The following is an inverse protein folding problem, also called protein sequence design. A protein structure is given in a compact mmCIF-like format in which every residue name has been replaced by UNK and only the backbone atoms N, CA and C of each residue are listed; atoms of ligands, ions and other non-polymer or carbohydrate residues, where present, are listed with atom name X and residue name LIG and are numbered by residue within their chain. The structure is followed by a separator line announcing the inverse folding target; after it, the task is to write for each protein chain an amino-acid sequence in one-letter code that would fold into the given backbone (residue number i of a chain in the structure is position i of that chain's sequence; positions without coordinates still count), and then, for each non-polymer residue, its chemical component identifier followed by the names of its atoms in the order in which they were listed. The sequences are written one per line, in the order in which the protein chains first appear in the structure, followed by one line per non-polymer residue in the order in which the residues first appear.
data_IF_959370590365
#
_entry.id   IF_959370590365
#
_cell.length_a   1.000
_cell.length_b   1.000
_cell.length_c   1.000
_cell.angle_alpha   90.00
_cell.angle_beta   90.00
_cell.angle_gamma   90.00
#
_symmetry.space_group_name_H-M   'P 1'
#
loop_
_entity.id
_entity.type
_entity.pdbx_description
1 polymer ?
#
# COMPACT_ATOMS: atom_id res chain seq x y z
N UNK A 1 25.50 -17.69 -4.46
CA UNK A 1 24.52 -18.76 -4.26
C UNK A 1 23.03 -18.71 -4.13
N UNK A 2 22.40 -19.56 -4.55
CA UNK A 2 20.96 -19.03 -4.75
C UNK A 2 20.47 -18.64 -3.33
N UNK A 3 19.20 -17.63 -3.56
CA UNK A 3 19.27 -16.83 -2.52
C UNK A 3 18.07 -17.64 -1.62
N UNK A 4 17.85 -18.52 -1.62
CA UNK A 4 16.94 -19.84 -1.25
C UNK A 4 17.49 -20.60 -0.08
N UNK A 5 18.81 -20.48 -0.67
CA UNK A 5 19.94 -21.41 0.37
C UNK A 5 20.40 -20.28 1.62
N UNK A 6 20.39 -19.05 0.56
CA UNK A 6 21.16 -17.66 1.74
C UNK A 6 19.97 -17.55 3.53
N UNK A 7 18.27 -17.55 2.17
CA UNK A 7 17.46 -18.05 3.20
C UNK A 7 17.33 -19.17 4.66
N UNK A 8 17.27 -19.90 4.49
CA UNK A 8 17.94 -21.05 5.18
C UNK A 8 19.11 -20.87 6.22
N UNK A 9 19.94 -19.52 6.30
CA UNK A 9 20.90 -19.58 7.31
C UNK A 9 20.50 -18.38 7.94
N UNK A 10 19.10 -17.94 8.28
CA UNK A 10 17.89 -17.12 8.78
C UNK A 10 17.56 -18.28 9.72
N UNK A 11 17.93 -17.73 11.37
CA UNK A 11 17.83 -19.19 12.14
C UNK A 11 16.50 -19.03 12.79
N UNK A 12 15.87 -19.90 11.86
CA UNK A 12 14.54 -20.47 11.65
C UNK A 12 14.92 -22.11 12.17
N UNK A 13 14.42 -22.39 13.09
CA UNK A 13 14.45 -23.97 13.95
C UNK A 13 13.34 -25.06 12.62
N UNK A 14 13.77 -26.16 11.96
CA UNK A 14 13.19 -26.90 10.95
C UNK A 14 12.43 -26.30 10.17
N UNK A 15 12.83 -25.26 9.35
CA UNK A 15 12.57 -24.31 8.05
C UNK A 15 10.90 -23.66 8.81
N UNK A 16 10.29 -23.98 9.60
CA UNK A 16 8.83 -23.50 9.79
C UNK A 16 8.43 -22.53 10.31
N UNK A 17 7.64 -21.90 9.47
CA UNK A 17 7.29 -20.27 9.91
C UNK A 17 5.96 -20.61 10.14
N UNK A 18 5.18 -19.46 11.14
CA UNK A 18 4.10 -19.16 11.23
C UNK A 18 3.48 -17.95 11.18
N UNK A 19 2.46 -17.45 10.72
CA UNK A 19 2.53 -16.31 10.10
C UNK A 19 1.05 -15.56 11.07
N UNK A 20 0.62 -14.54 11.90
CA UNK A 20 -0.21 -13.98 12.42
C UNK A 20 -0.52 -12.91 11.73
N UNK A 21 -1.83 -13.20 11.53
CA UNK A 21 -2.27 -11.44 10.96
C UNK A 21 -1.68 -12.41 9.11
N UNK A 22 -2.17 -13.66 8.73
CA UNK A 22 -1.43 -13.76 7.45
C UNK A 22 -2.46 -13.42 6.26
N UNK A 23 -3.28 -12.91 6.85
CA UNK A 23 -4.66 -12.27 5.73
C UNK A 23 -4.42 -11.02 5.52
N UNK A 24 -3.36 -10.13 5.84
CA UNK A 24 -2.55 -8.66 5.87
C UNK A 24 -1.66 -8.81 4.25
N UNK A 25 -1.66 -7.38 3.52
CA UNK A 25 -0.95 -7.72 2.35
C UNK A 25 0.71 -7.94 2.51
N UNK A 26 1.30 -7.51 3.72
CA UNK A 26 2.44 -7.82 3.96
C UNK A 26 2.61 -8.56 4.32
N UNK A 27 2.52 -9.15 5.34
CA UNK A 27 2.91 -10.27 5.98
C UNK A 27 2.25 -12.11 5.12
N UNK A 28 1.25 -11.80 4.27
CA UNK A 28 1.17 -12.34 3.05
C UNK A 28 2.03 -12.90 1.96
N UNK A 29 2.50 -11.46 1.36
CA UNK A 29 3.88 -11.25 0.74
C UNK A 29 5.25 -11.95 1.08
N UNK A 30 5.78 -11.92 2.51
CA UNK A 30 6.40 -12.71 3.43
C UNK A 30 5.91 -13.94 3.09
N UNK A 31 5.07 -14.42 3.54
CA UNK A 31 4.36 -15.49 3.69
C UNK A 31 4.42 -16.37 2.66
N UNK A 32 4.24 -15.97 1.57
CA UNK A 32 4.32 -16.18 -0.47
C UNK A 32 6.18 -16.23 -0.45
N UNK A 33 7.22 -15.46 -0.05
CA UNK A 33 8.46 -15.16 -0.40
C UNK A 33 9.00 -16.57 0.49
N UNK A 34 8.43 -16.80 1.46
CA UNK A 34 9.33 -17.69 2.34
C UNK A 34 8.93 -19.26 1.74
N UNK A 35 7.77 -19.42 1.37
CA UNK A 35 7.31 -20.61 1.02
C UNK A 35 7.98 -21.00 -0.28
N UNK A 36 8.12 -19.79 -1.25
CA UNK A 36 8.79 -20.25 -2.57
C UNK A 36 10.24 -20.12 -2.19
N UNK A 37 11.08 -19.99 -1.13
CA UNK A 37 12.08 -20.58 -0.58
C UNK A 37 12.01 -21.89 0.08
N UNK A 38 11.02 -22.75 0.19
CA UNK A 38 11.49 -23.78 0.55
C UNK A 38 10.81 -24.34 1.88
N UNK A 39 10.09 -22.78 2.70
CA UNK A 39 10.54 -23.08 4.13
C UNK A 39 8.91 -23.97 4.15
N UNK A 40 8.12 -24.48 5.21
CA UNK A 40 6.70 -25.18 5.78
C UNK A 40 6.29 -23.37 6.40
N UNK A 41 5.26 -23.01 5.97
CA UNK A 41 4.76 -22.02 6.21
C UNK A 41 3.29 -22.06 6.49
N UNK A 42 2.65 -21.87 7.85
CA UNK A 42 1.29 -21.75 8.23
C UNK A 42 0.96 -20.40 8.82
N UNK A 43 0.06 -20.11 8.80
CA UNK A 43 -0.56 -18.53 9.30
C UNK A 43 -2.50 -18.91 10.24
N UNK A 44 -2.14 -17.51 10.40
CA UNK A 44 -3.77 -17.27 10.94
C UNK A 44 -4.01 -16.10 10.65
N UNK A 45 -5.62 -15.84 10.92
CA UNK A 45 -6.51 -14.39 10.68
C UNK A 45 -7.53 -14.39 11.78
N UNK A 46 -7.67 -13.29 12.09
CA UNK A 46 -9.17 -12.96 12.72
C UNK A 46 -10.16 -13.34 11.91
N UNK A 47 -9.99 -13.02 10.14
CA UNK A 47 -11.00 -13.60 9.16
C UNK A 47 -10.47 -13.73 7.98
N UNK A 48 -11.05 -15.14 7.73
CA UNK A 48 -10.58 -16.37 5.97
C UNK A 48 -10.80 -15.25 5.15
N UNK A 49 -10.40 -14.19 4.37
CA UNK A 49 -10.29 -13.05 3.17
C UNK A 49 -9.97 -13.98 1.75
N UNK A 50 -10.08 -13.37 1.05
CA UNK A 50 -9.46 -13.63 -0.13
C UNK A 50 -8.11 -14.17 0.28
N UNK A 51 -7.56 -13.32 0.37
CA UNK A 51 -5.79 -13.47 0.48
C UNK A 51 -4.99 -15.19 1.06
N UNK A 52 -6.46 -15.07 2.62
CA UNK A 52 -6.00 -16.10 3.13
C UNK A 52 -6.44 -17.45 2.23
N UNK A 53 -7.21 -17.41 1.12
CA UNK A 53 -7.79 -18.52 0.45
C UNK A 53 -6.97 -18.78 -0.57
N UNK A 54 -6.21 -17.56 -1.47
CA UNK A 54 -5.25 -17.76 -2.31
C UNK A 54 -3.90 -18.46 -1.96
N UNK A 55 -3.23 -18.26 -0.51
CA UNK A 55 -2.55 -18.69 -0.09
C UNK A 55 -2.53 -19.95 0.27
N UNK A 56 -3.99 -20.78 0.57
CA UNK A 56 -4.41 -22.04 0.97
C UNK A 56 -4.30 -22.66 -0.59
N UNK A 57 -4.37 -21.78 -1.91
CA UNK A 57 -4.57 -22.34 -3.09
C UNK A 57 -3.28 -22.78 -3.25
N UNK A 58 -2.51 -22.13 -2.58
CA UNK A 58 -0.58 -22.34 -3.41
C UNK A 58 -0.17 -23.06 -2.33
N UNK A 59 -0.97 -23.97 -1.63
CA UNK A 59 -0.42 -25.00 -0.38
C UNK A 59 0.18 -24.45 1.29
N UNK A 60 0.06 -23.09 1.63
CA UNK A 60 -0.22 -22.51 2.44
C UNK A 60 -0.59 -23.29 3.48
N UNK A 61 -0.76 -23.47 4.70
CA UNK A 61 -1.30 -24.07 5.59
C UNK A 61 -2.12 -22.84 6.78
N UNK A 62 -3.73 -22.68 6.19
CA UNK A 62 -4.14 -21.47 6.97
C UNK A 62 -5.31 -22.27 7.84
N UNK A 63 -4.68 -21.83 9.13
CA UNK A 63 -5.79 -21.97 10.34
C UNK A 63 -7.05 -21.68 10.13
N UNK A 64 -8.13 -22.52 11.01
CA UNK A 64 -9.12 -21.70 10.75
C UNK A 64 -9.82 -20.37 11.49
N UNK A 65 -10.53 -20.04 11.36
CA UNK A 65 -11.05 -18.70 11.45
C UNK A 65 -10.87 -18.19 12.80
N UNK A 66 -10.15 -16.68 13.33
CA UNK A 66 -9.49 -16.62 15.30
C UNK A 66 -8.43 -17.14 14.98
N UNK A 67 -7.94 -16.47 16.26
CA UNK A 67 -6.22 -17.01 17.34
C UNK A 67 -6.94 -17.64 18.27
N UNK A 68 -6.09 -18.71 18.12
CA UNK A 68 -5.99 -19.60 19.08
C UNK A 68 -4.82 -20.60 19.21
N UNK A 69 -4.38 -20.67 20.14
CA UNK A 69 -2.97 -21.70 20.90
C UNK A 69 -3.25 -22.76 19.83
N UNK A 70 -3.86 -23.99 19.68
CA UNK A 70 -4.06 -24.83 18.48
C UNK A 70 -4.22 -24.37 16.93
N UNK A 71 -3.92 -23.54 16.66
CA UNK A 71 -3.72 -22.92 15.34
C UNK A 71 -2.14 -23.01 15.65
N UNK A 72 -1.38 -22.92 16.04
CA UNK A 72 0.91 -23.13 15.95
C UNK A 72 0.62 -24.51 15.97
N UNK A 73 1.31 -24.65 14.59
CA UNK A 73 1.89 -26.52 15.31
C UNK A 73 2.39 -27.10 16.03
N UNK A 74 2.35 -28.24 16.05
CA UNK A 74 2.23 -28.68 17.05
C UNK A 74 3.43 -29.18 16.80
N UNK A 75 4.05 -29.84 15.75
CA UNK A 75 5.16 -30.04 14.90
C UNK A 75 6.50 -29.91 15.34
N UNK A 76 6.48 -28.36 16.05
CA UNK A 76 7.60 -27.41 16.41
C UNK A 76 7.44 -25.96 15.16
N UNK A 77 7.48 -25.45 15.63
CA UNK A 77 7.28 -23.86 15.24
C UNK A 77 9.06 -23.45 15.45
N UNK A 78 9.90 -22.68 14.18
CA UNK A 78 11.07 -21.94 14.62
C UNK A 78 10.77 -20.62 14.66
N UNK A 79 9.62 -20.14 13.93
CA UNK A 79 9.44 -18.65 13.86
C UNK A 79 8.21 -18.11 13.96
N UNK A 80 7.59 -17.24 14.35
CA UNK A 80 6.43 -16.35 14.32
C UNK A 80 6.87 -15.21 13.35
N UNK A 81 5.92 -14.33 12.78
CA UNK A 81 5.97 -13.61 11.83
C UNK A 81 4.52 -12.97 12.12
N UNK A 82 4.38 -11.46 12.37
CA UNK A 82 3.61 -11.30 13.09
C UNK A 82 3.14 -9.57 12.36
N UNK A 83 2.02 -9.48 12.30
CA UNK A 83 1.55 -8.15 12.06
C UNK A 83 1.54 -7.02 13.15
N UNK A 84 1.91 -5.11 12.97
CA UNK A 84 2.18 -4.70 13.99
C UNK A 84 1.09 -4.44 14.46
N UNK A 85 -0.55 -4.95 14.10
CA UNK A 85 -1.58 -5.09 14.63
C UNK A 85 -1.98 -6.17 16.02
N UNK A 86 -0.92 -7.28 15.61
CA UNK A 86 -0.81 -8.73 16.80
C UNK A 86 -0.61 -8.13 18.04
N UNK A 87 -1.18 -8.31 19.21
CA UNK A 87 -0.78 -7.98 20.51
C UNK A 87 -0.15 -9.46 21.24
N UNK A 88 0.99 -9.02 21.92
CA UNK A 88 1.61 -9.77 22.46
C UNK A 88 0.36 -10.86 23.48
N UNK A 89 -0.42 -10.59 23.82
CA UNK A 89 -1.21 -11.03 24.52
C UNK A 89 -2.38 -12.31 23.81
N UNK A 90 -1.67 -12.47 22.36
CA UNK A 90 -2.37 -13.42 21.16
C UNK A 90 -2.38 -14.49 21.77
N UNK A 91 -3.11 -15.74 21.96
CA UNK A 91 -3.24 -16.49 22.16
C UNK A 91 -1.92 -17.84 21.81
N UNK A 92 -1.68 -17.19 20.11
CA UNK A 92 -0.79 -17.96 19.10
C UNK A 92 0.59 -17.50 19.70
N UNK A 93 0.96 -16.23 19.94
CA UNK A 93 2.04 -15.52 20.41
C UNK A 93 2.46 -16.31 21.46
N UNK A 94 1.69 -16.29 22.41
CA UNK A 94 2.39 -16.86 23.80
C UNK A 94 2.34 -18.35 23.75
N UNK A 95 1.37 -19.21 23.11
CA UNK A 95 2.00 -20.40 22.54
C UNK A 95 3.22 -20.60 22.16
N UNK A 96 3.77 -19.78 21.54
CA UNK A 96 5.16 -19.63 19.91
C UNK A 96 6.24 -19.10 21.25
N UNK A 97 6.24 -18.60 21.90
CA UNK A 97 6.77 -18.06 22.91
C UNK A 97 7.23 -19.26 23.81
N UNK A 98 6.21 -19.79 24.28
CA UNK A 98 6.39 -20.78 25.08
C UNK A 98 6.88 -22.27 24.70
N UNK A 99 6.61 -22.11 23.51
CA UNK A 99 7.50 -23.05 22.33
C UNK A 99 9.46 -22.76 22.27
N UNK A 100 9.48 -21.64 22.87
CA UNK A 100 10.79 -21.07 22.61
C UNK A 100 11.16 -20.39 20.95
N UNK A 101 9.78 -20.21 19.98
CA UNK A 101 10.19 -19.51 18.38
C UNK A 101 10.74 -18.06 18.64
N UNK A 102 11.53 -17.88 17.01
CA UNK A 102 11.74 -16.52 17.14
C UNK A 102 10.77 -15.90 16.88
N UNK A 103 10.64 -14.39 17.43
CA UNK A 103 9.02 -13.96 16.98
C UNK A 103 10.20 -12.57 16.29
N UNK A 104 9.43 -12.07 15.15
CA UNK A 104 9.44 -11.12 14.56
C UNK A 104 7.96 -10.58 14.31
N UNK A 105 8.05 -8.94 14.20
CA UNK A 105 6.99 -8.42 13.49
C UNK A 105 7.63 -8.30 12.33
N UNK A 106 6.57 -8.03 11.42
CA UNK A 106 6.63 -7.63 9.66
C UNK A 106 7.84 -6.88 9.44
N UNK A 107 8.36 -5.82 9.98
CA UNK A 107 9.54 -4.79 9.72
C UNK A 107 10.92 -5.38 10.02
N UNK A 108 10.53 -6.27 11.22
CA UNK A 108 12.12 -6.36 11.83
C UNK A 108 12.47 -7.84 10.96
N UNK A 109 11.54 -8.84 10.17
CA UNK A 109 11.82 -9.82 9.33
C UNK A 109 11.97 -9.31 8.35
N UNK A 110 11.68 -8.18 7.86
CA UNK A 110 12.08 -7.40 6.49
C UNK A 110 13.35 -7.18 6.97
N UNK A 111 13.92 -6.78 8.19
CA UNK A 111 15.39 -6.42 8.15
C UNK A 111 16.68 -7.18 7.98
N UNK A 112 15.48 -8.86 8.20
CA UNK A 112 16.54 -9.87 8.18
C UNK A 112 16.81 -10.46 6.61
N UNK A 113 15.52 -10.05 5.97
CA UNK A 113 15.44 -10.39 4.86
C UNK A 113 16.27 -9.70 3.87
N UNK A 114 16.60 -8.50 4.15
CA UNK A 114 17.27 -7.44 3.40
C UNK A 114 18.92 -8.08 3.62
N UNK A 115 19.38 -8.36 4.72
CA UNK A 115 20.49 -8.96 4.98
C UNK A 115 21.22 -10.15 4.35
N UNK A 116 20.10 -10.99 3.07
CA UNK A 116 20.04 -11.66 2.10
C UNK A 116 20.45 -11.16 0.83
N UNK A 117 20.49 -10.02 0.62
CA UNK A 117 20.43 -9.39 -0.56
C UNK A 117 21.72 -8.60 -0.08
N UNK A 118 22.46 -8.41 -1.79
CA UNK A 118 23.75 -8.05 -1.39
C UNK A 118 23.69 -6.16 -1.98
N UNK A 119 22.53 -6.26 -2.30
CA UNK A 119 21.66 -4.86 -3.07
C UNK A 119 20.38 -4.53 -2.46
N UNK A 120 19.85 -4.33 -1.03
CA UNK A 120 18.67 -3.80 -1.07
C UNK A 120 18.22 -2.42 -1.04
N UNK A 121 17.00 -2.24 -2.11
CA UNK A 121 16.69 -0.79 -2.52
C UNK A 121 15.29 -1.03 -1.58
N UNK A 122 15.19 -0.01 -1.15
CA UNK A 122 14.06 0.32 -0.08
C UNK A 122 13.21 1.29 -0.44
N UNK A 123 12.05 1.28 -0.71
CA UNK A 123 10.90 2.68 -0.98
C UNK A 123 10.27 3.21 0.38
N UNK A 124 10.30 4.07 0.60
CA UNK A 124 10.19 4.87 2.32
C UNK A 124 9.01 5.64 1.87
N UNK A 125 8.13 6.62 2.92
CA UNK A 125 7.28 7.32 2.93
C UNK A 125 6.09 7.30 3.28
N UNK A 126 5.21 8.65 3.07
CA UNK A 126 4.06 8.75 3.65
C UNK A 126 2.81 7.89 2.25
N UNK A 127 3.26 8.06 1.34
CA UNK A 127 2.39 8.39 0.28
C UNK A 127 3.33 7.32 -1.08
N UNK A 128 2.73 6.70 -1.92
CA UNK A 128 3.07 6.61 -2.90
C UNK A 128 4.45 5.51 -3.10
N UNK A 129 4.72 5.18 -1.95
CA UNK A 129 5.47 3.89 -1.94
C UNK A 129 5.48 2.42 -2.50
N UNK A 130 4.33 1.96 -2.44
CA UNK A 130 4.17 0.65 -3.45
C UNK A 130 3.97 1.24 -4.56
N UNK A 131 3.57 2.41 -5.53
CA UNK A 131 3.52 2.51 -6.67
C UNK A 131 5.27 2.71 -7.54
N UNK A 132 5.94 3.48 -6.77
CA UNK A 132 7.18 3.72 -6.71
C UNK A 132 8.14 2.69 -6.51
N UNK A 133 7.92 1.49 -5.73
CA UNK A 133 8.82 0.12 -5.80
C UNK A 133 8.32 -0.52 -6.74
N UNK A 134 7.04 -0.66 -7.29
CA UNK A 134 6.29 -1.42 -8.04
C UNK A 134 6.89 -0.80 -9.40
N UNK A 135 7.11 0.38 -9.69
CA UNK A 135 7.75 0.99 -10.99
C UNK A 135 8.84 0.70 -10.93
N UNK A 136 9.56 0.60 -10.09
CA UNK A 136 11.12 0.31 -10.14
C UNK A 136 11.47 -1.23 -10.44
N UNK A 137 10.44 -2.26 -9.91
CA UNK A 137 10.63 -3.67 -9.78
C UNK A 137 9.88 -3.81 -11.59
N UNK A 138 9.18 -3.39 -12.20
CA UNK A 138 8.64 -3.51 -13.35
C UNK A 138 9.91 -3.12 -14.19
N UNK A 139 10.32 -1.69 -14.02
CA UNK A 139 11.32 -1.36 -14.99
C UNK A 139 12.68 -2.91 -15.01
N UNK A 140 13.24 -2.48 -14.20
CA UNK A 140 14.57 -4.29 -13.58
C UNK A 140 13.73 -4.90 -14.29
N UNK A 141 12.77 -5.89 -14.37
CA UNK A 141 12.16 -6.85 -15.05
C UNK A 141 12.41 -6.74 -16.33
N UNK A 142 11.60 -5.59 -17.05
CA UNK A 142 11.70 -5.64 -18.10
C UNK A 142 13.08 -5.25 -18.86
N UNK A 143 14.32 -4.99 -18.09
CA UNK A 143 15.48 -5.33 -18.59
C UNK A 143 16.09 -6.28 -18.31
N UNK A 144 15.22 -7.26 -17.76
CA UNK A 144 16.08 -8.45 -17.77
C UNK A 144 16.64 -8.92 -16.61
N UNK A 145 17.03 -7.95 -15.32
CA UNK A 145 17.22 -7.89 -14.25
C UNK A 145 16.53 -8.61 -13.17
N UNK A 146 17.46 -9.84 -12.28
CA UNK A 146 16.57 -11.05 -11.80
C UNK A 146 16.68 -10.15 -10.44
N UNK A 147 15.28 -9.68 -9.63
CA UNK A 147 15.86 -9.13 -8.59
C UNK A 147 14.56 -9.56 -7.74
N UNK A 148 14.44 -10.02 -6.36
CA UNK A 148 13.56 -9.93 -5.13
C UNK A 148 12.87 -8.91 -4.99
N UNK A 149 11.31 -9.05 -4.91
CA UNK A 149 10.20 -8.11 -4.79
C UNK A 149 9.19 -8.00 -3.42
N UNK A 150 9.11 -7.20 -2.60
CA UNK A 150 8.08 -7.57 -1.77
C UNK A 150 7.80 -5.66 -1.53
N UNK A 151 6.27 -5.91 -2.30
CA UNK A 151 5.30 -4.65 -2.50
C UNK A 151 4.02 -4.67 -1.35
N UNK A 152 3.34 -4.03 -1.29
CA UNK A 152 2.48 -3.46 -0.27
C UNK A 152 0.94 -3.51 -1.21
N UNK A 153 1.08 -3.75 -2.67
CA UNK A 153 -0.24 -4.03 -3.39
C UNK A 153 0.84 -5.21 -4.35
N UNK A 154 -0.61 -6.17 -4.65
CA UNK A 154 -0.26 -6.83 -6.09
C UNK A 154 -0.61 -5.99 -7.56
N UNK A 155 0.63 -5.84 -8.82
CA UNK A 155 0.35 -6.04 -9.42
C UNK A 155 -1.35 -5.97 -10.42
N UNK A 156 -1.39 -5.12 -10.93
CA UNK A 156 -3.14 -5.14 -12.16
C UNK A 156 -2.54 -6.02 -13.47
N UNK A 157 -2.40 -6.97 -13.10
CA UNK A 157 -1.88 -8.13 -13.97
C UNK A 157 -2.21 -9.70 -14.27
N UNK A 158 -2.26 -10.37 -14.81
CA UNK A 158 -2.29 -11.75 -14.86
C UNK A 158 -1.46 -12.43 -13.71
N UNK A 159 -0.52 -12.16 -13.56
CA UNK A 159 0.80 -12.30 -12.48
C UNK A 159 0.52 -11.59 -11.24
N UNK A 160 -0.44 -11.76 -11.16
CA UNK A 160 -0.73 -10.95 -9.61
C UNK A 160 0.22 -10.53 -8.39
N UNK A 161 1.59 -10.56 -8.52
CA UNK A 161 2.34 -11.09 -7.57
C UNK A 161 2.75 -9.55 -6.99
N UNK A 162 2.47 -9.51 -5.66
CA UNK A 162 3.65 -8.56 -5.19
C UNK A 162 4.76 -8.92 -3.85
N UNK A 163 4.94 -10.20 -4.25
CA UNK A 163 6.56 -11.09 -3.50
C UNK A 163 6.83 -12.04 -5.22
N UNK A 164 8.60 -11.68 -4.52
CA UNK A 164 8.85 -12.42 -5.72
C UNK A 164 10.47 -12.78 -5.29
N UNK A 165 11.01 -14.06 -4.93
CA UNK A 165 11.99 -14.14 -4.15
C UNK A 165 13.53 -13.90 -4.94
N UNK A 166 13.12 -14.17 -6.54
CA UNK A 166 14.26 -13.89 -7.22
C UNK A 166 16.08 -14.47 -6.72
N UNK A 167 16.62 -14.18 -7.76
CA UNK A 167 18.07 -14.85 -7.85
C UNK A 167 19.21 -14.23 -7.88
N UNK A 168 18.77 -12.63 -8.15
CA UNK A 168 19.77 -11.44 -8.31
C UNK A 168 20.34 -11.15 -6.96
N UNK A 169 21.37 -10.10 -6.65
CA UNK A 169 21.52 -9.43 -5.77
C UNK A 169 20.90 -8.30 -5.57
N UNK A 170 19.77 -8.09 -6.27
CA UNK A 170 18.92 -7.00 -5.50
C UNK A 170 17.42 -7.49 -5.07
N UNK A 171 17.30 -6.85 -3.94
CA UNK A 171 15.67 -6.92 -3.00
C UNK A 171 15.53 -5.24 -3.68
N UNK A 172 13.72 -5.33 -3.94
CA UNK A 172 13.25 -3.89 -3.86
C UNK A 172 12.29 -4.36 -2.98
N UNK A 173 12.04 -3.21 -2.34
CA UNK A 173 10.80 -3.43 -1.18
C UNK A 173 10.40 -2.38 -0.42
N UNK A 174 9.29 -2.39 -0.09
CA UNK A 174 8.54 -1.13 0.46
C UNK A 174 8.63 -1.35 1.78
N UNK A 175 9.63 -0.25 2.44
CA UNK A 175 9.45 -0.10 4.26
C UNK A 175 8.08 1.18 4.46
N UNK A 176 8.13 0.62 5.13
CA UNK A 176 6.21 0.64 6.28
C UNK A 176 7.08 1.68 7.26
N UNK A 177 6.43 3.30 7.35
CA UNK A 177 7.03 4.01 8.78
C UNK A 177 6.12 3.89 9.74
N UNK A 178 4.87 3.37 9.54
CA UNK A 178 3.96 3.13 10.63
C UNK A 178 3.78 3.23 11.72
N UNK A 179 4.43 1.93 12.12
CA UNK A 179 5.58 1.22 12.90
C UNK A 179 6.92 1.70 13.63
N UNK A 180 7.44 2.08 12.39
CA UNK A 180 8.65 2.95 13.29
C UNK A 180 9.99 1.45 12.58
N UNK A 181 9.43 0.56 11.76
CA UNK A 181 10.63 -0.69 12.01
C UNK A 181 10.99 -0.22 10.64
N UNK A 182 11.06 0.59 9.84
CA UNK A 182 11.66 0.93 8.55
C UNK A 182 12.86 1.56 8.73
N UNK A 183 13.00 2.26 10.30
CA UNK A 183 14.50 2.60 11.23
C UNK A 183 15.67 1.28 11.38
N UNK A 184 14.95 -0.15 11.36
CA UNK A 184 15.78 -1.39 11.10
C UNK A 184 16.41 -1.22 10.24
N UNK A 185 16.01 -1.01 8.65
CA UNK A 185 16.40 -1.34 7.50
C UNK A 185 17.56 -0.94 7.12
N UNK A 186 18.50 -1.57 6.49
CA UNK A 186 19.94 -0.96 5.82
C UNK A 186 19.88 -1.35 4.56
N UNK A 187 20.83 -1.52 3.77
CA UNK A 187 21.10 -1.42 2.14
C UNK A 187 22.21 -0.36 1.15
N UNK A 188 21.80 -0.92 0.09
CA UNK A 188 22.44 -0.02 -1.01
C UNK A 188 21.70 1.28 -1.06
N UNK A 189 20.51 1.36 -1.28
CA UNK A 189 20.34 2.75 -1.74
C UNK A 189 17.97 2.56 -1.29
N UNK A 190 18.02 4.00 -0.84
CA UNK A 190 16.70 4.04 0.04
C UNK A 190 15.98 5.17 -1.15
N UNK A 191 14.66 5.25 -1.41
CA UNK A 191 13.78 5.86 -2.11
C UNK A 191 12.55 6.88 -1.69
N UNK A 192 13.03 7.74 -0.47
CA UNK A 192 11.49 8.47 -0.33
C UNK A 192 10.83 9.29 -1.40
N UNK A 193 9.86 9.24 -1.19
CA UNK A 193 8.87 9.55 -2.01
C UNK A 193 8.13 10.77 -1.30
N UNK A 194 7.64 10.76 0.25
CA UNK A 194 7.08 12.25 1.18
C UNK A 194 7.34 11.57 2.63
N UNK A 195 7.62 12.71 3.25
CA UNK A 195 7.25 13.03 4.79
C UNK A 195 6.23 13.84 5.32
N UNK A 196 5.23 13.35 5.29
CA UNK A 196 3.98 14.20 5.45
C UNK A 196 3.17 14.09 6.76
N UNK A 197 3.90 12.65 7.93
CA UNK A 197 3.50 12.97 9.02
C UNK A 197 2.48 12.15 9.42
N UNK A 198 2.02 10.97 8.13
CA UNK A 198 0.81 10.44 8.57
C UNK A 198 1.01 8.82 9.76
N UNK A 199 -0.04 8.96 10.22
CA UNK A 199 0.43 8.00 11.59
C UNK A 199 1.17 8.79 12.89
N UNK A 200 1.12 10.06 12.90
CA UNK A 200 2.24 10.99 14.00
C UNK A 200 0.80 11.86 14.52
N UNK A 201 0.35 11.71 15.75
CA UNK A 201 -1.32 12.30 15.91
C UNK A 201 -0.47 13.29 17.33
N UNK A 202 0.64 13.33 17.36
CA UNK A 202 1.37 14.50 18.34
C UNK A 202 2.32 14.97 18.39
N UNK A 203 3.21 16.23 18.60
CA UNK A 203 4.51 16.78 18.64
C UNK A 203 5.24 15.31 18.75
N UNK A 204 5.38 14.60 20.14
CA UNK A 204 6.23 13.84 20.11
C UNK A 204 6.51 12.61 18.75
N UNK A 205 5.07 12.18 18.25
CA UNK A 205 5.10 11.32 17.55
C UNK A 205 5.63 11.50 16.36
N UNK A 206 5.41 12.85 15.67
CA UNK A 206 5.61 13.87 14.33
C UNK A 206 7.78 13.28 14.75
N UNK A 207 8.05 14.14 16.23
CA UNK A 207 9.19 13.89 15.87
C UNK A 207 10.05 12.60 16.30
N UNK A 208 9.75 11.46 16.84
CA UNK A 208 9.95 10.55 16.86
C UNK A 208 10.04 9.88 15.11
N UNK A 209 8.89 9.58 14.38
CA UNK A 209 8.77 9.47 13.00
C UNK A 209 10.23 10.28 12.01
N UNK A 210 9.97 11.45 12.35
CA UNK A 210 11.35 12.06 11.45
C UNK A 210 12.57 11.99 12.12
N UNK A 211 12.45 11.34 13.42
CA UNK A 211 14.15 10.73 13.91
C UNK A 211 14.44 8.98 13.29
N UNK A 212 13.31 8.54 12.78
CA UNK A 212 13.13 7.59 12.55
C UNK A 212 13.15 7.51 10.79
N UNK A 213 13.33 8.49 10.04
CA UNK A 213 13.69 8.62 9.02
C UNK A 213 15.23 9.29 9.05
N UNK A 214 15.62 9.59 9.54
CA UNK A 214 16.88 10.07 9.62
C UNK A 214 18.00 8.71 9.68
N UNK A 215 17.24 7.89 10.87
CA UNK A 215 18.22 6.64 11.44
C UNK A 215 18.01 6.01 9.92
N UNK A 216 16.75 5.48 9.25
CA UNK A 216 17.09 5.00 7.97
C UNK A 216 17.69 5.54 7.08
N UNK A 217 17.70 6.78 6.77
CA UNK A 217 18.86 7.60 5.99
C UNK A 217 20.08 6.82 6.07
N UNK A 218 20.36 6.72 7.64
CA UNK A 218 21.95 6.39 7.65
C UNK A 218 22.47 5.18 7.55
N UNK A 219 21.23 3.99 7.36
CA UNK A 219 22.24 2.83 7.37
C UNK A 219 22.14 2.44 5.74
N UNK A 220 21.76 3.35 4.73
CA UNK A 220 21.60 3.33 3.29
C UNK A 220 23.65 3.69 2.39
N UNK A 221 23.78 3.13 1.77
CA UNK A 221 24.92 4.10 1.21
C UNK A 221 24.44 5.28 0.35
N UNK A 222 23.21 4.93 -0.40
CA UNK A 222 22.58 6.51 -0.90
C UNK A 222 21.20 6.66 -0.64
N UNK A 223 20.31 7.59 -0.09
CA UNK A 223 18.82 7.79 -0.40
C UNK A 223 19.01 9.01 -1.21
N UNK A 224 17.77 8.74 -1.98
CA UNK A 224 17.20 10.14 -3.05
C UNK A 224 15.91 10.42 -2.50
N UNK A 225 15.33 11.56 -2.82
CA UNK A 225 13.82 11.92 -2.05
C UNK A 225 13.59 12.89 -2.79
N UNK A 226 12.48 13.38 -2.87
CA UNK A 226 11.75 13.88 -4.09
C UNK A 226 11.79 15.32 -2.47
N UNK A 227 11.95 16.52 -3.47
CA UNK A 227 11.77 17.99 -2.67
C UNK A 227 10.79 18.03 -1.92
N UNK A 228 9.98 18.60 -1.13
CA UNK A 228 9.34 19.13 -0.35
C UNK A 228 9.73 19.58 0.89
N UNK A 229 8.70 20.90 1.68
CA UNK A 229 9.28 21.50 3.10
C UNK A 229 9.93 20.65 4.01
N UNK A 230 8.92 19.51 4.16
CA UNK A 230 8.96 18.67 5.32
C UNK A 230 9.99 17.35 5.11
N UNK A 231 10.24 17.38 3.87
CA UNK A 231 11.69 16.21 3.67
C UNK A 231 12.66 17.03 3.51
N UNK A 232 12.95 18.10 2.89
CA UNK A 232 14.06 18.71 2.79
C UNK A 232 14.48 18.94 4.15
N UNK A 233 13.26 19.93 5.29
CA UNK A 233 13.84 19.80 6.69
C UNK A 233 13.97 18.86 7.50
N UNK A 234 13.48 17.60 7.46
CA UNK A 234 13.95 16.39 7.93
C UNK A 234 15.39 15.74 7.57
N UNK A 235 15.85 15.79 6.07
CA UNK A 235 16.82 14.93 5.45
C UNK A 235 18.25 16.26 5.13
N UNK A 236 17.90 17.52 5.54
CA UNK A 236 18.94 18.13 4.75
C UNK A 236 20.19 18.10 5.48
N UNK A 237 19.66 17.67 6.66
CA UNK A 237 21.66 17.10 7.84
C UNK A 237 22.01 15.56 7.03
N UNK A 238 21.47 14.60 6.98
CA UNK A 238 21.48 13.31 6.52
C UNK A 238 22.56 13.45 5.36
N UNK A 239 23.95 12.90 5.86
CA UNK A 239 24.70 12.80 4.84
C UNK A 239 24.82 11.83 3.20
N UNK A 240 24.25 10.72 3.69
CA UNK A 240 23.68 9.82 2.66
C UNK A 240 22.53 10.40 1.52
N UNK A 241 21.77 11.58 2.27
CA UNK A 241 20.63 12.06 1.64
C UNK A 241 20.57 13.24 0.52
N UNK A 242 19.69 12.86 -0.58
CA UNK A 242 20.14 13.33 -1.81
C UNK A 242 18.95 14.45 -2.37
N UNK A 243 18.09 15.65 -2.11
CA UNK A 243 17.01 15.66 -2.85
C UNK A 243 17.37 15.43 -4.59
N UNK A 244 16.46 15.25 -5.12
CA UNK A 244 16.61 15.20 -6.69
C UNK A 244 16.38 16.78 -7.06
N UNK A 245 17.51 17.21 -7.78
CA UNK A 245 17.37 18.64 -7.97
C UNK A 245 16.19 19.05 -9.28
N UNK A 246 15.51 20.48 -9.36
CA UNK A 246 14.37 20.27 -10.22
C UNK A 246 14.82 19.89 -11.21
N UNK A 247 16.09 20.60 -12.42
CA UNK A 247 16.17 20.06 -13.51
C UNK A 247 16.47 18.34 -13.36
N UNK A 248 17.34 17.54 -12.46
CA UNK A 248 16.91 16.19 -12.66
C UNK A 248 15.62 15.76 -12.81
N UNK A 249 14.61 16.20 -11.54
CA UNK A 249 13.27 16.02 -11.21
C UNK A 249 12.44 15.74 -12.72
N UNK A 250 12.88 17.10 -13.35
CA UNK A 250 11.94 17.49 -14.68
C UNK A 250 12.57 16.41 -15.61
N UNK A 251 13.59 16.33 -16.18
CA UNK A 251 14.57 15.10 -16.94
C UNK A 251 13.87 14.08 -16.91
N UNK A 252 13.45 13.30 -15.60
CA UNK A 252 13.31 11.93 -15.56
C UNK A 252 11.58 11.86 -15.69
N UNK A 253 11.23 13.06 -15.08
CA UNK A 253 9.33 13.36 -15.20
C UNK A 253 9.30 13.18 -16.70
N UNK A 254 10.08 13.50 -17.69
CA UNK A 254 9.62 14.12 -18.71
C UNK A 254 9.80 12.16 -19.53
N UNK A 255 10.84 11.80 -18.95
CA UNK A 255 10.85 10.24 -19.55
C UNK A 255 9.63 9.48 -19.37
N UNK A 256 8.65 9.51 -18.31
CA UNK A 256 7.53 8.86 -18.29
C UNK A 256 6.52 8.69 -19.19
N UNK A 257 6.02 7.74 -19.35
CA UNK A 257 4.50 7.79 -20.36
C UNK A 257 4.07 9.34 -20.37
N UNK A 258 3.41 9.75 -20.95
CA UNK A 258 2.34 10.80 -21.06
C UNK A 258 1.12 10.68 -20.37
N UNK A 259 1.02 9.16 -20.14
CA UNK A 259 -0.48 8.49 -19.40
C UNK A 259 0.17 8.92 -17.88
N UNK A 260 0.89 9.02 -17.67
CA UNK A 260 1.23 9.28 -16.33
C UNK A 260 0.34 10.23 -15.57
N UNK A 261 -0.03 10.92 -14.76
CA UNK A 261 -0.18 12.26 -14.23
C UNK A 261 0.06 12.34 -12.69
N UNK A 262 0.23 13.66 -12.52
CA UNK A 262 0.59 14.37 -11.40
C UNK A 262 1.45 13.64 -11.04
N UNK A 263 0.91 12.93 -9.67
CA UNK A 263 1.74 12.41 -8.46
C UNK A 263 2.56 10.57 -9.17
N UNK A 264 1.88 10.21 -10.63
CA UNK A 264 2.28 8.94 -10.91
C UNK A 264 3.81 9.00 -11.39
N UNK A 265 3.86 10.97 -12.13
CA UNK A 265 4.73 11.29 -12.91
C UNK A 265 6.60 11.27 -11.34
N UNK A 266 5.50 12.02 -10.77
CA UNK A 266 6.69 12.10 -9.51
C UNK A 266 7.42 10.82 -8.91
N UNK A 267 6.38 10.07 -8.79
CA UNK A 267 6.78 8.17 -8.23
C UNK A 267 7.67 7.67 -9.37
N UNK A 268 7.33 8.19 -11.04
CA UNK A 268 8.32 7.49 -11.55
C UNK A 268 9.97 8.19 -11.74
N UNK A 269 9.38 9.59 -11.39
CA UNK A 269 11.14 10.24 -11.81
C UNK A 269 11.95 9.57 -10.31
N UNK A 270 11.10 9.30 -9.39
CA UNK A 270 12.37 8.81 -8.14
C UNK A 270 12.62 7.37 -8.24
N UNK A 271 12.33 6.83 -9.37
CA UNK A 271 12.22 5.14 -9.72
C UNK A 271 13.23 5.15 -10.41
N UNK A 272 12.69 5.91 -11.41
CA UNK A 272 14.18 6.26 -12.36
C UNK A 272 15.46 6.80 -12.20
N UNK A 273 15.30 7.60 -10.91
CA UNK A 273 16.67 8.34 -10.53
C UNK A 273 17.70 7.19 -9.51
N UNK A 274 16.78 6.23 -9.09
CA UNK A 274 17.26 4.78 -8.46
C UNK A 274 17.97 3.63 -9.75
N UNK A 275 16.81 3.78 -10.91
CA UNK A 275 17.63 3.10 -12.06
C UNK A 275 19.12 3.70 -12.26
N UNK A 276 19.11 4.93 -13.07
CA UNK A 276 20.29 5.41 -12.68
C UNK A 276 21.66 4.83 -12.05
N UNK A 277 21.10 4.98 -10.78
CA UNK A 277 22.22 4.43 -9.46
C UNK A 277 22.47 3.54 -9.34
N UNK A 278 21.85 2.65 -10.06
CA UNK A 278 22.12 1.36 -10.05
C UNK A 278 22.73 0.69 -10.87
N UNK A 279 22.88 1.66 -12.09
CA UNK A 279 23.88 1.43 -13.19
C UNK A 279 22.92 1.23 -14.43
N UNK A 280 21.81 1.43 -14.46
CA UNK A 280 20.84 0.73 -15.57
C UNK A 280 20.83 2.32 -16.30
N UNK A 281 20.07 1.86 -18.01
CA UNK A 281 19.41 2.90 -18.67
C UNK A 281 18.49 3.64 -18.26
N UNK A 282 18.36 4.84 -18.03
CA UNK A 282 16.87 5.27 -17.23
C UNK A 282 15.75 5.62 -18.58
N UNK A 283 16.39 5.55 -20.14
CA UNK A 283 15.56 5.73 -21.08
C UNK A 283 15.22 4.67 -21.47
N UNK A 284 15.86 3.64 -21.77
CA UNK A 284 15.61 1.87 -21.67
C UNK A 284 13.99 1.70 -20.67
N UNK A 285 14.69 1.98 -19.47
CA UNK A 285 13.71 1.69 -17.88
C UNK A 285 12.38 2.45 -18.25
N UNK A 286 12.68 3.84 -18.87
CA UNK A 286 10.87 4.38 -19.23
C UNK A 286 10.25 4.15 -20.14
N UNK A 287 10.80 3.40 -21.19
CA UNK A 287 10.08 2.70 -21.97
C UNK A 287 9.12 1.56 -21.84
N UNK A 288 9.74 0.76 -20.75
CA UNK A 288 8.97 -0.03 -19.80
C UNK A 288 7.79 0.17 -19.18
N UNK A 289 7.91 1.34 -18.96
CA UNK A 289 6.93 1.93 -18.15
C UNK A 289 5.48 1.78 -18.94
N UNK A 290 5.65 2.42 -20.66
CA UNK A 290 4.83 1.63 -21.18
C UNK A 290 3.70 0.39 -20.76
N UNK A 291 4.04 -0.27 -20.43
CA UNK A 291 3.83 -1.73 -20.26
C UNK A 291 3.34 -1.66 -18.75
N UNK A 292 3.94 -0.97 -18.39
CA UNK A 292 3.60 -1.10 -16.48
C UNK A 292 1.76 -0.89 -16.68
N UNK A 293 1.18 -2.11 -16.01
CA UNK A 293 0.08 -2.43 -15.41
C UNK A 293 -0.45 -1.87 -14.41
N UNK A 294 0.13 -1.21 -14.00
CA UNK A 294 -0.03 -0.43 -12.73
C UNK A 294 -0.50 -1.31 -11.39
N UNK A 295 -0.79 -1.25 -10.19
CA UNK A 295 -0.88 -2.02 -9.12
C UNK A 295 -2.52 -1.93 -8.13
N UNK A 296 -3.03 -3.11 -8.02
CA UNK A 296 -4.71 -3.25 -7.75
C UNK A 296 -4.61 -1.91 -6.87
N UNK A 297 -6.27 -1.29 -7.24
CA UNK A 297 -6.58 -0.42 -5.92
C UNK A 297 -5.72 0.86 -6.11
N UNK A 298 -5.24 1.14 -7.19
CA UNK A 298 -4.63 2.51 -7.65
C UNK A 298 -4.65 2.71 -9.01
N UNK A 299 -5.72 3.79 -9.43
CA UNK A 299 -6.48 4.38 -10.45
C UNK A 299 -6.74 3.68 -11.16
N UNK A 300 -7.35 2.25 -10.52
CA UNK A 300 -7.61 1.39 -11.36
C UNK A 300 -8.90 0.57 -11.98
N UNK A 301 -9.34 1.32 -13.35
CA UNK A 301 -10.34 0.84 -13.53
C UNK A 301 -10.86 -0.65 -13.51
N UNK A 302 -11.96 -1.03 -12.91
CA UNK A 302 -12.40 -2.53 -12.86
C UNK A 302 -13.36 -2.88 -13.78
N UNK A 303 -14.28 -1.63 -14.42
CA UNK A 303 -15.40 -1.92 -15.42
C UNK A 303 -15.49 -0.67 -16.06
N UNK A 304 -16.13 -1.05 -16.96
CA UNK A 304 -16.57 -0.13 -18.25
C UNK A 304 -18.07 -0.68 -18.80
N UNK A 305 -19.29 0.23 -18.53
CA UNK A 305 -20.69 -0.17 -19.07
C UNK A 305 -20.19 -0.17 -20.35
N UNK A 306 -21.37 -1.30 -21.11
CA UNK A 306 -21.31 -1.91 -22.16
C UNK A 306 -21.52 -0.69 -23.70
N UNK A 307 -22.23 0.38 -22.68
CA UNK A 307 -22.66 1.38 -23.82
C UNK A 307 -21.43 2.90 -23.83
N UNK A 308 -20.09 2.52 -22.67
CA UNK A 308 -19.45 3.47 -22.38
C UNK A 308 -19.72 4.57 -21.32
N UNK A 309 -21.34 4.53 -20.97
CA UNK A 309 -21.33 5.48 -20.14
C UNK A 309 -20.72 5.83 -19.08
N UNK A 310 -20.49 4.48 -18.18
CA UNK A 310 -20.15 4.08 -16.80
C UNK A 310 -18.96 3.78 -16.80
N UNK A 311 -17.80 4.69 -16.03
CA UNK A 311 -16.81 4.12 -15.81
C UNK A 311 -16.61 4.14 -14.31
N UNK A 312 -15.87 2.59 -13.63
CA UNK A 312 -15.74 2.41 -12.34
C UNK A 312 -14.45 2.08 -12.02
N UNK A 313 -13.76 2.87 -10.85
CA UNK A 313 -12.42 2.75 -10.59
C UNK A 313 -12.43 2.67 -9.35
N UNK A 314 -11.30 1.92 -9.01
CA UNK A 314 -10.72 2.34 -7.55
C UNK A 314 -9.77 2.77 -7.50
N UNK A 315 -9.45 3.33 -6.17
CA UNK A 315 -7.97 4.11 -5.74
C UNK A 315 -8.13 3.92 -4.15
N UNK A 316 -6.73 3.17 -3.65
CA UNK A 316 -6.62 3.14 -1.78
C UNK A 316 -6.44 4.62 -1.24
N UNK A 317 -6.49 5.27 -2.22
CA UNK A 317 -6.34 6.89 -1.40
C UNK A 317 -7.52 6.71 0.33
N UNK A 318 -6.73 7.60 1.12
CA UNK A 318 -7.38 7.48 2.37
C UNK A 318 -6.79 8.20 3.48
N UNK A 319 -5.90 9.20 2.76
CA UNK A 319 -5.40 10.30 3.76
C UNK A 319 -6.02 11.79 2.44
N UNK A 320 -6.42 12.54 2.86
CA UNK A 320 -6.97 14.13 2.17
C UNK A 320 -5.88 14.52 1.34
N UNK A 321 -4.52 14.13 1.57
CA UNK A 321 -3.67 14.31 0.38
C UNK A 321 -3.39 13.65 -0.55
N UNK A 322 -3.53 12.19 -0.68
CA UNK A 322 -3.81 11.32 -1.32
C UNK A 322 -5.44 11.66 -1.84
N UNK A 323 -6.16 11.56 -1.40
CA UNK A 323 -7.27 12.09 -2.19
C UNK A 323 -7.52 13.15 -3.19
N UNK A 324 -7.10 14.37 -2.95
CA UNK A 324 -6.67 15.64 -3.17
C UNK A 324 -5.81 15.27 -4.76
N UNK A 325 -4.79 14.56 -4.20
CA UNK A 325 -3.94 14.14 -5.72
C UNK A 325 -4.89 13.22 -6.74
N UNK A 326 -5.16 12.18 -6.30
CA UNK A 326 -5.95 11.07 -6.45
C UNK A 326 -7.24 12.10 -7.50
N UNK A 327 -8.17 12.91 -7.01
CA UNK A 327 -9.46 13.27 -7.66
C UNK A 327 -8.47 14.27 -8.68
N UNK A 328 -7.31 15.24 -8.56
CA UNK A 328 -6.69 15.77 -9.65
C UNK A 328 -6.74 14.89 -10.66
N UNK A 329 -6.11 13.61 -10.63
CA UNK A 329 -5.30 12.66 -11.94
C UNK A 329 -6.92 12.70 -12.47
N UNK A 330 -8.12 11.90 -12.02
CA UNK A 330 -9.21 11.63 -12.14
C UNK A 330 -9.60 12.75 -13.05
N UNK A 331 -9.63 13.89 -12.80
CA UNK A 331 -10.21 14.69 -13.43
C UNK A 331 -9.20 15.41 -14.99
N UNK A 332 -8.25 15.14 -14.65
CA UNK A 332 -7.38 15.42 -16.20
C UNK A 332 -7.39 14.12 -16.70
N UNK A 333 -7.38 13.11 -16.29
CA UNK A 333 -7.80 11.57 -17.15
C UNK A 333 -8.86 11.87 -17.61
N UNK A 334 -9.86 12.30 -17.00
CA UNK A 334 -11.51 11.90 -18.08
C UNK A 334 -12.42 13.20 -17.72
N UNK A 335 -11.92 14.24 -18.62
CA UNK A 335 -12.17 15.57 -18.17
C UNK A 335 -13.70 16.03 -18.90
N UNK A 336 -14.15 14.72 -19.55
CA UNK A 336 -15.63 14.48 -20.31
C UNK A 336 -16.32 13.93 -19.39
N UNK A 337 -16.18 13.50 -18.21
CA UNK A 337 -16.83 12.77 -17.06
C UNK A 337 -17.45 13.59 -15.91
N UNK A 338 -18.73 13.47 -16.00
CA UNK A 338 -18.94 13.46 -14.23
C UNK A 338 -18.55 12.62 -13.64
N UNK A 339 -17.97 13.26 -12.02
CA UNK A 339 -17.17 12.47 -11.02
C UNK A 339 -18.17 11.90 -9.60
N UNK A 340 -18.83 10.77 -9.66
CA UNK A 340 -19.18 10.40 -8.92
C UNK A 340 -18.38 9.86 -7.51
N UNK A 341 -17.59 10.64 -6.41
CA UNK A 341 -17.18 9.90 -5.45
C UNK A 341 -17.70 9.10 -4.19
N UNK A 342 -17.21 7.95 -4.44
CA UNK A 342 -17.90 6.77 -3.64
C UNK A 342 -16.37 6.90 -2.27
N UNK A 343 -16.99 7.56 -1.46
CA UNK A 343 -15.32 7.39 -0.19
C UNK A 343 -15.98 7.12 1.32
N UNK A 344 -14.93 5.83 1.63
CA UNK A 344 -15.22 5.47 2.51
C UNK A 344 -13.67 6.13 3.53
N UNK A 345 -14.20 6.57 5.07
CA UNK A 345 -13.31 7.10 5.99
C UNK A 345 -12.51 5.85 6.57
N UNK A 346 -11.24 5.70 6.72
CA UNK A 346 -10.44 4.62 7.30
C UNK A 346 -9.56 4.88 8.70
N UNK A 347 -10.17 4.65 9.63
CA UNK A 347 -10.45 5.11 10.87
C UNK A 347 -10.75 5.77 11.68
N UNK A 348 -11.36 6.11 13.19
CA UNK A 348 -11.92 7.01 13.41
C UNK A 348 -10.71 7.87 13.75
N UNK A 349 -9.51 8.08 14.27
CA UNK A 349 -8.43 8.69 14.95
C UNK A 349 -8.18 9.36 13.00
N UNK A 350 -8.30 9.10 12.08
CA UNK A 350 -7.96 9.74 11.01
C UNK A 350 -9.00 10.76 10.20
N UNK A 351 -10.22 10.26 10.83
CA UNK A 351 -11.12 11.10 10.10
C UNK A 351 -11.15 12.49 11.22
N UNK A 352 -11.37 12.24 12.50
CA UNK A 352 -11.26 13.00 13.31
C UNK A 352 -10.14 13.81 13.29
N UNK A 353 -8.99 13.91 13.35
CA UNK A 353 -8.00 14.88 12.91
C UNK A 353 -7.72 15.10 11.85
N UNK A 354 -8.06 14.68 11.03
CA UNK A 354 -7.94 15.63 9.23
C UNK A 354 -9.32 15.91 8.68
N UNK A 355 -10.67 15.79 9.38
CA UNK A 355 -11.78 16.20 9.14
C UNK A 355 -12.65 17.50 8.57
N UNK A 356 -11.46 18.42 8.63
CA UNK A 356 -11.57 19.62 8.25
C UNK A 356 -10.99 19.54 6.60
N UNK A 357 -10.33 18.91 6.70
CA UNK A 357 -8.96 18.60 5.35
C UNK A 357 -9.85 17.89 4.48
N UNK A 358 -10.44 16.65 4.88
CA UNK A 358 -11.27 15.63 4.15
C UNK A 358 -12.84 16.72 3.61
N UNK A 359 -13.68 17.56 4.84
CA UNK A 359 -14.71 18.48 4.29
C UNK A 359 -13.87 19.33 3.12
N UNK A 360 -12.96 20.07 3.07
CA UNK A 360 -12.04 20.66 1.54
C UNK A 360 -11.57 20.30 0.80
N UNK A 361 -11.42 18.74 0.53
CA UNK A 361 -11.37 17.78 -0.53
C UNK A 361 -12.62 17.56 -1.52
N UNK A 362 -13.84 17.02 -0.38
CA UNK A 362 -14.73 16.54 -0.63
C UNK A 362 -16.05 17.56 -0.78
N UNK A 363 -15.54 19.20 -0.44
CA UNK A 363 -16.86 19.88 -1.17
C UNK A 363 -16.78 20.69 -2.07
N UNK A 364 -15.51 20.00 -3.07
CA UNK A 364 -15.69 20.13 -4.60
C UNK A 364 -17.05 20.32 -5.52
N UNK A 365 -17.60 21.25 -5.83
CA UNK A 365 -18.96 21.71 -6.48
C UNK A 365 -19.40 20.37 -7.69
N UNK A 366 -18.13 20.59 -8.25
CA UNK A 366 -18.08 19.74 -9.72
C UNK A 366 -18.85 17.83 -9.73
N UNK A 367 -18.45 17.62 -8.49
CA UNK A 367 -19.07 16.37 -7.77
C UNK A 367 -19.81 15.68 -7.31
N UNK A 368 -20.22 14.48 -7.14
CA UNK A 368 -21.40 14.13 -6.11
C UNK A 368 -20.38 12.85 -5.15
N UNK A 369 -20.91 13.40 -3.53
CA UNK A 369 -19.82 12.42 -3.02
C UNK A 369 -21.18 11.27 -2.22
N UNK A 370 -20.66 10.25 -2.09
CA UNK A 370 -21.54 9.07 -1.24
C UNK A 370 -20.34 8.64 -0.19
N UNK A 371 -20.67 8.84 1.05
CA UNK A 371 -20.05 8.76 2.22
C UNK A 371 -20.63 7.45 2.75
N UNK A 372 -19.34 6.31 2.82
CA UNK A 372 -19.70 5.39 3.35
C UNK A 372 -19.22 5.53 5.08
N UNK A 373 -19.91 4.21 5.78
CA UNK A 373 -19.95 4.10 7.14
C UNK A 373 -17.95 4.18 7.76
N UNK A 374 -17.75 4.70 8.28
CA UNK A 374 -16.05 4.74 8.77
C UNK A 374 -15.71 3.54 8.93
N UNK A 375 -14.50 2.60 7.94
CA UNK A 375 -13.91 1.71 8.36
C UNK A 375 -12.82 1.64 9.28
N UNK A 376 -13.21 0.95 10.67
CA UNK A 376 -12.56 0.99 11.69
C UNK A 376 -11.19 0.30 11.90
N UNK A 377 -11.48 -0.36 10.96
CA UNK A 377 -10.43 -1.12 11.27
C UNK A 377 -10.13 -2.32 12.35
N UNK A 378 -9.29 -1.80 13.34
CA UNK A 378 -9.33 -2.30 14.86
C UNK A 378 -9.81 -1.33 15.81
N UNK A 379 -9.77 -0.11 15.31
CA UNK A 379 -9.82 1.07 16.27
C UNK A 379 -11.37 0.90 16.67
N UNK A 380 -11.98 1.23 18.22
CA UNK A 380 -13.20 1.50 18.65
C UNK A 380 -13.34 3.21 18.37
N UNK A 381 -14.83 2.81 17.64
CA UNK A 381 -15.13 4.29 18.12
C UNK A 381 -14.75 5.10 18.77
N UNK A 382 -15.03 6.69 19.00
CA UNK A 382 -13.88 7.21 19.78
C UNK A 382 -15.76 8.12 20.58
N UNK A 383 -15.23 8.21 21.42
CA UNK A 383 -16.19 8.70 22.64
C UNK A 383 -17.01 9.80 21.90
N UNK A 384 -15.42 10.83 21.77
CA UNK A 384 -16.20 12.02 20.86
C UNK A 384 -15.69 12.00 19.55
N UNK A 385 -16.04 11.21 18.93
CA UNK A 385 -15.25 10.50 17.48
C UNK A 385 -16.28 11.45 16.14
N UNK A 386 -16.08 11.98 15.40
CA UNK A 386 -16.70 12.20 13.95
C UNK A 386 -16.77 10.99 13.39
N UNK A 387 -18.33 10.52 12.87
CA UNK A 387 -18.52 9.54 12.36
C UNK A 387 -18.92 10.07 10.70
N UNK A 388 -19.05 8.97 9.68
CA UNK A 388 -19.45 9.48 8.27
C UNK A 388 -20.31 10.58 8.30
N UNK A 389 -21.72 10.52 8.98
CA UNK A 389 -23.00 11.81 9.20
C UNK A 389 -22.06 13.01 9.04
N UNK A 390 -21.67 13.13 10.09
CA UNK A 390 -20.60 14.31 10.32
C UNK A 390 -20.33 15.07 9.37
N UNK A 391 -19.12 13.81 8.37
CA UNK A 391 -18.73 14.35 7.21
C UNK A 391 -19.58 14.97 6.04
N UNK A 392 -20.44 14.27 6.22
CA UNK A 392 -22.06 14.52 4.78
C UNK A 392 -21.92 15.78 5.41
N UNK A 393 -23.00 16.31 5.81
CA UNK A 393 -23.31 17.36 7.30
C UNK A 393 -22.08 18.51 6.80
N UNK A 394 -20.86 18.58 7.11
CA UNK A 394 -20.65 19.35 6.89
C UNK A 394 -19.40 19.75 5.56
N UNK A 395 -19.20 18.80 4.42
CA UNK A 395 -19.57 18.65 3.05
C UNK A 395 -20.56 19.42 2.74
N UNK A 396 -21.69 19.51 2.86
CA UNK A 396 -23.06 20.08 2.52
C UNK A 396 -23.03 21.10 2.80
N UNK A 397 -22.74 21.69 4.14
CA UNK A 397 -22.32 23.02 4.71
C UNK A 397 -21.35 24.25 3.98
N UNK A 398 -20.50 23.05 3.41
CA UNK A 398 -19.86 23.92 2.95
C UNK A 398 -19.80 24.11 1.56
N UNK A 399 -20.79 23.66 0.64
CA UNK A 399 -21.15 23.65 -0.45
C UNK A 399 -21.09 22.64 -1.45
N UNK A 400 -20.68 21.65 -0.80
CA UNK A 400 -20.83 20.48 -1.76
C UNK A 400 -22.11 19.59 -1.74
N UNK A 401 -21.89 18.13 -2.31
CA UNK A 401 -23.33 17.52 -2.36
C UNK A 401 -22.45 16.17 -1.65
N UNK A 402 -22.97 15.59 -1.23
CA UNK A 402 -23.03 14.61 0.02
C UNK A 402 -24.07 13.78 0.78
N UNK A 403 -23.94 12.60 0.56
CA UNK A 403 -25.16 11.61 1.23
C UNK A 403 -24.28 10.34 1.74
N UNK A 404 -24.82 10.09 2.93
CA UNK A 404 -24.57 8.82 3.62
C UNK A 404 -25.18 7.34 2.77
N UNK A 405 -24.09 6.21 2.68
CA UNK A 405 -24.76 5.31 1.44
C UNK A 405 -24.59 3.91 2.92
N UNK A 406 -25.63 3.88 2.88
CA UNK A 406 -25.30 2.27 3.97
C UNK A 406 -25.00 0.91 3.20
N UNK A 407 -23.99 0.44 3.54
CA UNK A 407 -23.60 -1.00 3.04
C UNK A 407 -23.89 -2.28 3.57
N UNK A 408 -25.05 -2.11 4.05
CA UNK A 408 -25.35 -3.35 4.71
C UNK A 408 -26.23 -4.15 3.11
N UNK A 409 -27.10 -3.54 2.52
CA UNK A 409 -26.85 -4.49 0.93
C UNK A 409 -26.27 -3.46 -0.08
N UNK A 410 -25.43 -4.28 -0.27
CA UNK A 410 -24.17 -3.89 -1.35
C UNK A 410 -25.14 -4.29 -2.95
N UNK A 411 -25.96 -4.95 -2.92
CA UNK A 411 -26.20 -4.99 -4.33
C UNK A 411 -27.52 -3.74 -4.44
N UNK A 412 -28.21 -3.33 -3.63
CA UNK A 412 -29.25 -2.18 -3.04
C UNK A 412 -28.63 -1.11 -3.33
N UNK A 413 -27.13 -1.04 -2.76
CA UNK A 413 -26.25 0.42 -3.14
C UNK A 413 -25.85 0.22 -4.29
N UNK A 414 -25.33 -0.66 -5.33
CA UNK A 414 -25.23 -0.89 -6.37
C UNK A 414 -26.41 -0.25 -7.65
N UNK A 415 -27.83 -0.81 -7.15
CA UNK A 415 -28.62 -0.49 -7.85
C UNK A 415 -28.81 1.32 -7.69
N UNK A 416 -29.12 1.63 -6.21
CA UNK A 416 -28.67 3.34 -6.36
C UNK A 416 -27.73 3.97 -6.87
N UNK A 417 -26.67 3.46 -7.17
CA UNK A 417 -25.59 3.93 -8.22
C UNK A 417 -25.52 3.90 -9.30
N UNK A 418 -26.09 3.16 -10.11
CA UNK A 418 -26.53 2.75 -11.59
C UNK A 418 -27.86 3.98 -11.42
N UNK A 419 -28.97 3.96 -11.17
CA UNK A 419 -29.68 4.88 -10.97
C UNK A 419 -29.63 6.29 -10.97
N UNK A 420 -28.38 6.42 -10.51
CA UNK A 420 -28.21 7.62 -10.51
C UNK A 420 -27.17 8.46 -11.91
N UNK A 421 -26.43 7.06 -12.01
CA UNK A 421 -26.24 7.03 -13.69
C UNK A 421 -26.93 7.54 -14.69
N UNK A 422 -27.99 6.71 -14.58
CA UNK A 422 -28.81 6.60 -15.76
C UNK A 422 -29.47 7.95 -16.04
N UNK A 423 -29.44 8.52 -14.82
CA UNK A 423 -30.12 10.39 -14.78
C UNK A 423 -29.08 11.39 -15.65
N UNK A 424 -27.78 11.24 -15.62
CA UNK A 424 -26.86 11.55 -15.80
C UNK A 424 -26.90 11.97 -17.90
N UNK A 425 -26.35 12.97 -18.27
CA UNK A 425 -26.27 12.95 -19.76
C UNK A 425 -25.09 12.79 -19.99
N UNK A 426 -23.91 13.31 -19.42
CA UNK A 426 -22.84 13.14 -19.56
C UNK A 426 -21.84 11.48 -19.34
N UNK A 427 -20.92 11.13 -19.34
CA UNK A 427 -20.31 9.46 -19.29
C UNK A 427 -19.85 10.70 -17.52
N UNK A 428 -20.19 9.06 -16.62
CA UNK A 428 -20.25 9.37 -15.03
C UNK A 428 -18.71 8.57 -15.20
N UNK A 429 -17.76 8.78 -14.31
CA UNK A 429 -17.05 8.22 -13.53
C UNK A 429 -17.07 7.83 -11.61
N UNK A 430 -17.78 6.71 -11.63
CA UNK A 430 -17.84 6.15 -10.36
C UNK A 430 -16.21 5.52 -9.77
N UNK A 431 -15.75 6.74 -8.75
CA UNK A 431 -14.59 6.03 -8.22
C UNK A 431 -14.96 5.34 -6.65
N UNK A 432 -14.45 4.58 -6.46
CA UNK A 432 -14.65 4.03 -4.97
C UNK A 432 -13.16 4.51 -4.62
N UNK A 433 -13.23 5.31 -3.44
CA UNK A 433 -12.04 5.27 -2.83
C UNK A 433 -12.06 5.28 -0.85
N UNK A 434 -10.63 4.36 -1.21
CA UNK A 434 -10.65 4.28 0.34
C UNK A 434 -9.75 2.71 0.76
N UNK A 435 -8.95 2.97 1.79
CA UNK A 435 -8.27 1.73 1.88
C UNK A 435 -9.08 0.61 2.48
N UNK A 436 -10.36 0.59 3.10
CA UNK A 436 -11.10 -0.39 3.44
C UNK A 436 -12.11 -1.48 2.81
N UNK A 437 -12.86 -1.94 3.06
CA UNK A 437 -13.83 -2.40 2.73
C UNK A 437 -14.71 -2.31 1.34
N UNK A 438 -14.15 -1.02 1.06
CA UNK A 438 -15.07 -0.23 -0.59
C UNK A 438 -14.91 -1.29 -1.48
N UNK A 439 -13.87 -1.97 -1.81
CA UNK A 439 -13.97 -2.73 -2.68
C UNK A 439 -14.74 -3.62 -2.93
N UNK A 440 -15.42 -3.96 -1.89
CA UNK A 440 -16.45 -5.31 -1.78
C UNK A 440 -17.69 -4.40 -3.27
N UNK A 441 -17.82 -3.22 -2.64
CA UNK A 441 -19.09 -2.45 -3.46
C UNK A 441 -18.78 -1.95 -4.89
N UNK A 442 -16.91 -1.99 -4.74
CA UNK A 442 -16.99 -1.64 -6.49
C UNK A 442 -16.96 -2.63 -7.19
N UNK A 443 -16.58 -4.36 -6.72
CA UNK A 443 -16.79 -5.49 -7.35
C UNK A 443 -18.23 -5.48 -7.76
N UNK A 444 -19.35 -5.68 -6.22
CA UNK A 444 -20.26 -5.72 -6.80
C UNK A 444 -21.04 -5.24 -8.06
N UNK A 445 -20.87 -3.78 -8.26
CA UNK A 445 -21.02 -2.76 -9.38
C UNK A 445 -20.48 -2.84 -10.77
N UNK A 446 -19.45 -3.43 -10.28
CA UNK A 446 -18.41 -3.74 -11.95
C UNK A 446 -19.18 -5.41 -12.54
N UNK A 447 -19.37 -6.24 -11.15
CA UNK A 447 -20.30 -7.24 -12.30
C UNK A 447 -21.45 -6.94 -12.91
N UNK A 448 -22.28 -5.95 -12.15
CA UNK A 448 -23.52 -5.44 -12.81
C UNK A 448 -23.93 -4.62 -13.67
N UNK A 449 -22.44 -4.09 -14.32
CA UNK A 449 -22.87 -3.54 -15.14
C UNK A 449 -21.43 -3.72 -16.99
N UNK A 450 -20.67 -4.57 -16.22
CA UNK A 450 -20.14 -5.36 -17.20
C UNK A 450 -20.62 -6.45 -17.84
#
# INVERSE_FOLDING_TARGET
MPIAEFLKKIPVFDYSVHCVGIGGIGVSALAELLFEGGFRVSGSDAEINDICRELAQKGIKIAPEGHRAENVPQSGCGAVIMTAATNLNNPEVVELLRMRAMAWSRGEFLGELCRCYQRPVMVAGSHGKSSTAAMLGWMLRKLDVDTGLLIGAKYNSPDERNARLGNGDLLIAEADESDGTHALLSGELALITNIDGDHAWSAEAVAEQEGNFRRFTADFKKTFYIASENSCRVLANCRNAEALSQEKFEYLSSLAPLEMLGYERSNAALALAGIEYLGYDAVKAAEALKSYPGIKRRQMVTAVSGDGKITVLEDYAHHPQELACSLEVMKMRYPEHKLMVVFQPHRYRRLKHYFNDFVRVLSDKGMQVKVLPVFCAWEPPLIDGMESADLVMAINAAGGKAELLNMADLAHCADLLCRAAADEKKPLLIAFIGAGSIDKLAKVLAEKIG
#
